data_IF_160860925546
#
_entry.id   IF_160860925546
#
_cell.length_a   1.000
_cell.length_b   1.000
_cell.length_c   1.000
_cell.angle_alpha   90.00
_cell.angle_beta   90.00
_cell.angle_gamma   90.00
#
_symmetry.space_group_name_H-M   'P 1'
#
loop_
_entity.id
_entity.type
_entity.pdbx_description
1 polymer ?
#
# COMPACT_ATOMS: atom_id res chain seq x y z
N UNK A 1 -16.60 26.90 -6.06
CA UNK A 1 -15.38 26.50 -6.03
C UNK A 1 -14.97 25.26 -5.21
N UNK A 2 -15.98 24.99 -4.08
CA UNK A 2 -15.70 24.00 -3.46
C UNK A 2 -16.21 22.63 -3.67
N UNK A 3 -17.39 22.50 -4.32
CA UNK A 3 -17.59 21.45 -5.16
C UNK A 3 -17.31 20.83 -6.11
N UNK A 4 -16.47 21.64 -6.82
CA UNK A 4 -15.89 21.68 -7.97
C UNK A 4 -14.47 20.99 -7.68
N UNK A 5 -14.24 21.42 -6.31
CA UNK A 5 -12.85 20.73 -5.65
C UNK A 5 -13.04 19.31 -4.71
N UNK A 6 -14.14 19.32 -4.30
CA UNK A 6 -14.59 17.82 -4.00
C UNK A 6 -14.91 16.81 -5.41
N UNK A 7 -15.38 17.38 -6.13
CA UNK A 7 -15.36 16.37 -7.49
C UNK A 7 -14.12 15.82 -8.15
N UNK A 8 -12.99 16.88 -7.93
CA UNK A 8 -12.01 16.82 -8.51
C UNK A 8 -11.19 15.66 -7.83
N UNK A 9 -11.09 15.95 -6.42
CA UNK A 9 -10.72 14.92 -5.48
C UNK A 9 -11.11 13.37 -6.17
N UNK A 10 -12.15 13.70 -6.39
CA UNK A 10 -13.16 11.75 -6.12
C UNK A 10 -12.93 11.23 -7.98
N UNK A 11 -13.44 12.39 -8.58
CA UNK A 11 -12.48 11.67 -9.88
C UNK A 11 -11.17 10.91 -10.25
N UNK A 12 -10.13 12.46 -9.23
CA UNK A 12 -8.47 11.32 -9.39
C UNK A 12 -8.53 10.39 -8.19
N UNK A 13 -9.31 10.16 -7.16
CA UNK A 13 -9.17 8.60 -6.78
C UNK A 13 -9.82 7.83 -7.75
N UNK A 14 -11.18 7.92 -8.09
CA UNK A 14 -11.31 6.86 -9.20
C UNK A 14 -10.37 6.82 -10.17
N UNK A 15 -9.55 7.70 -11.11
CA UNK A 15 -8.73 7.16 -11.75
C UNK A 15 -7.69 6.05 -11.41
N UNK A 16 -7.17 6.73 -10.26
CA UNK A 16 -6.23 6.29 -9.54
C UNK A 16 -6.79 4.61 -9.22
N UNK A 17 -8.06 4.01 -8.73
CA UNK A 17 -8.58 2.49 -8.59
C UNK A 17 -8.42 2.15 -10.29
N UNK A 18 -9.00 2.95 -11.21
CA UNK A 18 -8.76 1.96 -12.52
C UNK A 18 -7.37 2.47 -12.82
N UNK A 19 -6.15 3.05 -12.73
CA UNK A 19 -5.13 2.45 -13.55
C UNK A 19 -4.69 1.32 -12.81
N UNK A 20 -4.54 1.30 -11.04
CA UNK A 20 -4.01 0.31 -10.33
C UNK A 20 -4.83 -0.94 -10.14
N UNK A 21 -5.79 -1.15 -10.54
CA UNK A 21 -7.06 -2.13 -10.65
C UNK A 21 -6.96 -3.25 -12.00
N UNK A 22 -6.31 -2.72 -13.01
CA UNK A 22 -5.97 -3.16 -14.26
C UNK A 22 -4.24 -3.76 -14.16
N UNK A 23 -4.31 -4.60 -14.03
CA UNK A 23 -2.73 -5.67 -13.98
C UNK A 23 -2.12 -5.41 -14.90
N UNK A 24 -2.50 -4.42 -16.20
CA UNK A 24 -2.24 -4.40 -17.42
C UNK A 24 -0.62 -4.00 -17.29
N UNK A 25 0.31 -4.59 -17.73
CA UNK A 25 1.67 -4.01 -18.07
C UNK A 25 2.28 -3.19 -17.10
N UNK A 26 2.27 -3.57 -15.86
CA UNK A 26 3.41 -2.63 -14.56
C UNK A 26 3.73 -3.95 -13.63
N UNK A 27 2.95 -4.91 -13.98
CA UNK A 27 3.34 -6.36 -13.13
C UNK A 27 3.82 -7.03 -14.01
N UNK A 28 5.07 -7.46 -14.12
CA UNK A 28 5.74 -8.72 -14.89
C UNK A 28 5.41 -10.04 -14.28
N UNK A 29 5.18 -10.57 -15.49
CA UNK A 29 5.17 -12.27 -15.13
C UNK A 29 6.07 -12.74 -14.20
N UNK A 30 5.64 -13.56 -13.12
CA UNK A 30 6.58 -14.22 -12.38
C UNK A 30 7.15 -15.53 -13.16
N UNK A 31 8.96 -15.13 -12.85
CA UNK A 31 9.20 -16.56 -13.38
C UNK A 31 10.08 -17.28 -12.22
N UNK A 32 10.45 -16.80 -11.44
CA UNK A 32 10.70 -17.45 -10.05
C UNK A 32 9.91 -18.43 -9.14
N UNK A 33 9.77 -19.61 -8.28
CA UNK A 33 9.28 -19.87 -7.78
C UNK A 33 8.71 -19.72 -6.42
N UNK A 34 9.78 -18.30 -6.36
CA UNK A 34 9.20 -17.48 -5.10
C UNK A 34 8.41 -16.41 -5.52
N UNK A 35 8.17 -16.19 -6.81
CA UNK A 35 7.28 -15.35 -7.27
C UNK A 35 5.84 -15.06 -7.08
N UNK A 36 5.15 -16.05 -6.74
CA UNK A 36 3.60 -16.40 -6.25
C UNK A 36 3.34 -15.60 -4.75
N UNK A 37 4.70 -16.33 -4.19
CA UNK A 37 4.53 -15.73 -2.56
C UNK A 37 4.97 -14.68 -2.46
N UNK A 38 5.44 -13.75 -3.26
CA UNK A 38 6.13 -12.20 -3.72
C UNK A 38 4.75 -11.60 -4.07
N UNK A 39 4.47 -12.01 -5.04
CA UNK A 39 3.44 -11.05 -5.95
C UNK A 39 1.95 -11.13 -4.83
N UNK A 40 1.90 -12.20 -4.22
CA UNK A 40 0.46 -12.45 -3.20
C UNK A 40 0.70 -11.47 -1.99
N UNK A 41 1.80 -11.46 -1.30
CA UNK A 41 2.45 -10.62 -0.80
C UNK A 41 1.92 -8.59 -0.61
N UNK A 42 2.72 -8.26 -2.09
CA UNK A 42 2.62 -7.09 -2.90
C UNK A 42 1.21 -6.75 -2.93
N UNK A 43 0.62 -7.67 -3.31
CA UNK A 43 -0.76 -7.66 -3.90
C UNK A 43 -2.10 -6.94 -2.34
N UNK A 44 -1.78 -8.44 -1.37
CA UNK A 44 -2.35 -8.01 0.23
C UNK A 44 -1.80 -6.49 0.12
N UNK A 45 -0.26 -6.21 0.58
CA UNK A 45 -0.63 -4.90 0.90
C UNK A 45 -1.16 -3.91 -0.16
N UNK A 46 -1.14 -4.23 -1.38
CA UNK A 46 -1.60 -2.61 -2.13
C UNK A 46 -2.91 -2.50 -1.76
N UNK A 47 -3.93 -3.98 -1.43
CA UNK A 47 -5.34 -4.07 -1.65
C UNK A 47 -5.80 -3.34 -0.07
N UNK A 48 -4.66 -3.17 0.78
CA UNK A 48 -4.86 -2.93 1.93
C UNK A 48 -4.26 -1.63 2.28
N UNK A 49 -3.67 -1.13 1.51
CA UNK A 49 -3.43 0.53 1.50
C UNK A 49 -4.53 1.16 0.32
N UNK A 50 -4.52 0.49 -0.27
CA UNK A 50 -5.37 1.24 -1.24
C UNK A 50 -7.07 1.29 -0.99
N UNK A 51 -7.02 0.58 0.11
CA UNK A 51 -8.24 0.32 1.25
C UNK A 51 -8.60 1.86 1.62
N UNK A 52 -7.26 1.97 2.57
CA UNK A 52 -7.02 3.57 3.42
C UNK A 52 -6.72 4.50 2.69
N UNK A 53 -6.08 4.46 0.94
CA UNK A 53 -6.48 5.64 0.78
C UNK A 53 -7.66 6.18 0.07
N UNK A 54 -8.40 5.01 -0.57
CA UNK A 54 -9.97 5.18 -1.20
C UNK A 54 -10.52 5.60 0.23
N UNK A 55 -10.52 5.63 1.15
CA UNK A 55 -11.67 5.72 2.56
C UNK A 55 -11.08 7.05 2.96
N UNK A 56 -9.74 7.53 2.87
CA UNK A 56 -9.31 8.96 2.95
C UNK A 56 -9.74 10.12 2.17
N UNK A 57 -9.70 9.72 1.18
CA UNK A 57 -9.63 10.33 0.13
C UNK A 57 -11.38 10.64 -0.06
N UNK A 58 -12.16 9.66 -0.01
CA UNK A 58 -14.00 9.76 -0.04
C UNK A 58 -14.10 10.50 1.58
N UNK A 59 -13.33 10.69 2.85
CA UNK A 59 -13.26 11.31 3.62
C UNK A 59 -13.23 12.68 3.20
N UNK A 60 -12.30 12.87 2.76
CA UNK A 60 -11.66 14.24 2.08
C UNK A 60 -12.42 14.90 1.42
N UNK A 61 -13.13 13.99 0.26
CA UNK A 61 -13.83 15.04 -0.43
C UNK A 61 -15.54 15.25 -0.04
N UNK A 62 -15.71 14.57 1.27
CA UNK A 62 -16.87 14.53 2.00
C UNK A 62 -17.28 15.96 2.73
N UNK A 63 -15.53 15.95 3.84
CA UNK A 63 -15.75 16.92 4.12
C UNK A 63 -15.29 18.38 3.00
N UNK A 64 -15.19 18.71 2.26
CA UNK A 64 -14.62 19.47 1.32
C UNK A 64 -16.52 19.86 1.07
N UNK A 65 -17.12 18.96 0.46
CA UNK A 65 -18.46 19.32 0.37
C UNK A 65 -19.23 19.84 1.36
N UNK A 66 -19.40 19.15 2.68
CA UNK A 66 -20.02 19.65 3.70
C UNK A 66 -19.82 20.67 4.24
N UNK A 67 -18.60 20.98 4.20
CA UNK A 67 -17.83 22.25 4.96
C UNK A 67 -17.64 23.69 3.85
N UNK A 68 -18.02 23.49 2.53
CA UNK A 68 -18.42 24.69 2.10
C UNK A 68 -18.57 25.88 2.32
N UNK A 69 -18.14 26.84 2.25
CA UNK A 69 -19.04 28.16 2.36
C UNK A 69 -20.03 28.23 1.73
N UNK A 70 -21.02 28.64 2.47
CA UNK A 70 -22.24 29.22 2.44
C UNK A 70 -22.64 30.73 2.72
N UNK A 71 -23.61 31.50 1.68
CA UNK A 71 -23.94 32.39 1.94
C UNK A 71 -24.86 32.26 3.54
N UNK A 72 -24.62 33.25 4.71
CA UNK A 72 -25.32 33.30 5.57
C UNK A 72 -24.51 32.75 6.34
N UNK A 73 -23.62 31.09 6.37
CA UNK A 73 -23.52 30.35 6.89
C UNK A 73 -21.94 30.89 8.19
N UNK A 74 -22.29 30.82 9.59
CA UNK A 74 -21.16 31.66 10.34
C UNK A 74 -20.20 29.73 11.11
N UNK A 75 -19.30 29.90 10.45
CA UNK A 75 -17.97 29.19 11.53
C UNK A 75 -18.26 28.95 12.46
N UNK A 76 -18.97 27.00 12.92
CA UNK A 76 -18.51 27.33 14.63
C UNK A 76 -17.31 26.68 14.98
N UNK A 77 -16.66 27.31 15.89
CA UNK A 77 -15.66 26.40 16.36
C UNK A 77 -15.78 25.35 17.02
N UNK A 78 -15.08 23.96 16.51
CA UNK A 78 -15.03 22.72 17.15
C UNK A 78 -13.78 22.32 17.20
N UNK A 79 -13.43 21.86 18.85
CA UNK A 79 -12.47 20.86 18.98
C UNK A 79 -12.38 20.01 18.72
N UNK A 80 -11.55 18.96 17.75
CA UNK A 80 -11.03 17.84 17.49
C UNK A 80 -11.85 16.74 17.91
N UNK A 81 -11.84 15.57 17.37
CA UNK A 81 -12.34 14.35 18.06
C UNK A 81 -11.78 13.60 18.94
N UNK A 82 -10.79 13.55 20.15
CA UNK A 82 -9.74 12.58 20.36
C UNK A 82 -9.80 11.22 20.08
N UNK A 83 -11.14 10.93 20.37
CA UNK A 83 -11.39 9.35 20.44
C UNK A 83 -11.53 8.83 19.13
N UNK A 84 -11.85 9.91 18.28
CA UNK A 84 -11.81 9.56 16.50
C UNK A 84 -10.35 9.61 16.12
N UNK A 85 -9.25 10.31 16.68
CA UNK A 85 -8.05 10.69 16.26
C UNK A 85 -7.45 8.90 16.77
N UNK A 86 -7.35 8.77 18.42
CA UNK A 86 -6.73 7.54 18.71
C UNK A 86 -7.52 6.48 18.08
N UNK A 87 -8.78 6.49 17.40
CA UNK A 87 -9.59 5.36 16.96
C UNK A 87 -7.99 5.18 15.45
N UNK A 88 -8.27 6.04 14.75
CA UNK A 88 -7.57 5.95 13.34
C UNK A 88 -5.98 5.69 13.57
N UNK A 89 -5.66 6.19 14.80
CA UNK A 89 -4.04 6.24 14.73
C UNK A 89 -3.82 4.90 15.34
N UNK A 90 -5.13 3.89 16.12
CA UNK A 90 -5.07 2.55 16.74
C UNK A 90 -5.36 1.68 15.26
N UNK A 91 -5.97 1.85 14.49
CA UNK A 91 -6.18 1.57 13.27
C UNK A 91 -4.70 1.27 12.57
N UNK A 92 -4.27 2.44 12.02
CA UNK A 92 -3.56 2.37 11.00
C UNK A 92 -2.18 1.98 11.84
N UNK A 93 -2.30 1.54 12.51
CA UNK A 93 -0.91 0.98 13.41
C UNK A 93 -0.94 0.01 13.94
N UNK A 94 -2.22 -0.88 14.07
CA UNK A 94 -2.33 -2.34 13.73
C UNK A 94 -2.17 -2.91 12.20
N UNK A 95 -2.49 -1.81 11.37
CA UNK A 95 -2.69 -2.58 10.28
C UNK A 95 -0.89 -2.42 9.63
N UNK A 96 -0.15 -1.59 10.15
CA UNK A 96 1.05 -1.63 9.72
C UNK A 96 1.71 -2.95 10.37
N UNK A 97 1.31 -2.98 11.53
CA UNK A 97 2.17 -4.09 12.25
C UNK A 97 1.78 -5.77 11.92
N UNK A 98 0.60 -6.13 11.15
CA UNK A 98 -0.24 -7.22 10.58
C UNK A 98 0.42 -6.81 8.84
N UNK A 99 0.83 -5.77 8.65
CA UNK A 99 1.36 -5.84 7.42
C UNK A 99 3.14 -6.64 7.18
N UNK A 100 3.79 -5.66 8.30
CA UNK A 100 5.01 -6.26 8.69
C UNK A 100 5.11 -8.04 8.88
N UNK A 101 4.60 -8.12 9.79
CA UNK A 101 4.61 -9.75 10.01
C UNK A 101 3.97 -10.74 9.30
N UNK A 102 3.07 -10.14 8.23
CA UNK A 102 3.15 -11.02 6.65
C UNK A 102 4.21 -10.86 5.68
N UNK A 103 4.91 -9.86 5.80
CA UNK A 103 5.72 -9.83 4.49
C UNK A 103 7.10 -10.16 5.46
N UNK A 104 7.28 -10.31 7.07
CA UNK A 104 8.28 -10.90 7.69
C UNK A 104 8.19 -12.40 7.18
N UNK A 105 7.22 -13.57 7.17
CA UNK A 105 6.61 -14.48 6.77
C UNK A 105 7.43 -14.81 5.66
N UNK A 106 6.79 -13.91 4.27
CA UNK A 106 7.40 -14.30 2.69
C UNK A 106 8.93 -14.01 2.98
N UNK A 107 9.89 -13.17 3.73
CA UNK A 107 11.12 -13.15 3.55
C UNK A 107 11.95 -13.79 4.38
N UNK A 108 11.04 -14.49 5.38
CA UNK A 108 12.09 -15.75 6.02
C UNK A 108 11.95 -17.04 5.37
N UNK A 109 10.65 -17.09 4.29
CA UNK A 109 10.51 -18.35 3.36
C UNK A 109 11.84 -17.97 2.37
N UNK A 110 12.13 -17.00 1.91
CA UNK A 110 13.21 -16.85 0.88
C UNK A 110 14.53 -16.73 1.48
N UNK A 111 15.06 -16.47 2.95
CA UNK A 111 16.13 -16.26 2.86
C UNK A 111 16.48 -17.52 4.59
N UNK A 112 15.72 -17.74 4.83
CA UNK A 112 15.54 -19.17 6.19
C UNK A 112 15.33 -20.58 5.69
N UNK A 113 14.69 -20.53 4.95
CA UNK A 113 14.54 -22.05 4.57
C UNK A 113 15.81 -22.71 3.53
N UNK A 114 15.86 -23.97 4.43
CA UNK A 114 16.98 -24.79 3.81
C UNK A 114 16.90 -25.39 2.12
N UNK A 115 18.52 -24.91 1.14
CA UNK A 115 17.47 -25.54 -0.15
C UNK A 115 17.56 -26.53 -0.11
N UNK A 116 16.45 -27.39 -0.60
CA UNK A 116 16.22 -28.08 -1.28
C UNK A 116 17.69 -29.33 -1.70
N UNK A 117 17.81 -30.81 -0.98
CA UNK A 117 18.92 -31.49 -1.27
C UNK A 117 19.95 -31.75 -2.48
N UNK A 118 19.12 -31.24 -3.65
CA UNK A 118 19.09 -31.37 -5.21
C UNK A 118 19.41 -29.79 -5.51
N UNK A 119 19.84 -29.17 -4.61
CA UNK A 119 20.18 -27.66 -5.25
C UNK A 119 21.53 -27.47 -5.89
N UNK A 120 21.43 -27.18 -6.56
CA UNK A 120 23.02 -26.91 -7.26
C UNK A 120 23.66 -25.94 -5.92
N UNK A 121 24.65 -26.10 -5.82
CA UNK A 121 25.78 -24.79 -4.81
C UNK A 121 26.27 -24.43 -5.69
N UNK A 122 26.65 -23.54 -5.97
CA UNK A 122 27.56 -22.35 -6.49
C UNK A 122 28.36 -21.38 -5.33
N UNK A 123 29.43 -21.22 -5.41
CA UNK A 123 30.41 -20.05 -5.16
C UNK A 123 31.14 -19.42 -5.75
N UNK A 124 30.28 -17.87 -5.40
CA UNK A 124 30.60 -16.69 -6.52
C UNK A 124 31.51 -16.16 -5.79
N UNK A 125 32.64 -15.51 -6.10
CA UNK A 125 33.33 -14.85 -5.64
C UNK A 125 33.81 -13.82 -6.44
N UNK A 126 33.93 -12.25 -6.04
CA UNK A 126 33.88 -11.23 -6.64
C UNK A 126 35.41 -10.83 -6.39
N UNK A 127 36.05 -10.53 -7.75
CA UNK A 127 37.77 -9.82 -6.87
C UNK A 127 37.44 -8.72 -7.85
N UNK A 128 38.70 -7.73 -7.49
CA UNK A 128 38.77 -6.95 -8.53
C UNK A 128 39.05 -6.88 -9.55
N UNK A 129 37.66 -7.03 -11.05
CA UNK A 129 37.84 -7.23 -12.54
C UNK A 129 37.26 -8.49 -12.79
N UNK A 130 37.00 -9.25 -12.06
CA UNK A 130 36.83 -10.53 -12.14
C UNK A 130 35.93 -11.19 -11.40
N UNK A 131 34.62 -12.40 -11.85
CA UNK A 131 33.69 -13.28 -11.40
C UNK A 131 34.27 -14.51 -11.39
N UNK A 132 35.42 -15.18 -10.00
CA UNK A 132 34.99 -16.49 -10.24
C UNK A 132 33.60 -17.05 -9.85
N UNK A 133 33.45 -18.24 -10.50
CA UNK A 133 32.27 -18.79 -10.16
C UNK A 133 32.33 -20.29 -10.11
N UNK A 134 32.18 -21.48 -9.07
CA UNK A 134 32.61 -22.67 -8.54
C UNK A 134 31.27 -23.35 -8.49
#
# INVERSE_FOLDING_TARGET
MSRALAVIIWLITLSAIVLFSGRYGWFPEGISEFAPAIDAQFMRTLVVVGIGFVSSQVLLGLYVWKYRDRPNSKAVYTHGNTKFEVLVMVVTGVTFVIIAILGQRVWAQLHLSEPPADALQMEVTGQQFVWNIR
#
